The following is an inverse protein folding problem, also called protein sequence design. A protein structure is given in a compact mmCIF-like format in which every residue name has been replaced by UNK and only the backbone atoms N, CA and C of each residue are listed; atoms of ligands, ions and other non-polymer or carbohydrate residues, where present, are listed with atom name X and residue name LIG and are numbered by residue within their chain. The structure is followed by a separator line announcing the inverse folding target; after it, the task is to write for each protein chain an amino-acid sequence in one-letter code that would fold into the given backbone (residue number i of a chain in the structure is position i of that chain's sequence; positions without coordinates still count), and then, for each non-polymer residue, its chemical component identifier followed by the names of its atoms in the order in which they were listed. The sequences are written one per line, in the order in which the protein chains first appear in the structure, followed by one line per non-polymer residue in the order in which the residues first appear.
data_IF_928734824795
#
_entry.id   IF_928734824795
#
_cell.length_a   1.000
_cell.length_b   1.000
_cell.length_c   1.000
_cell.angle_alpha   90.00
_cell.angle_beta   90.00
_cell.angle_gamma   90.00
#
_symmetry.space_group_name_H-M   'P 1'
#
loop_
_entity.id
_entity.type
_entity.pdbx_description
1 polymer ?
#
# COMPACT_ATOMS: atom_id res chain seq x y z
N UNK A 1 -1.43 -11.25 -5.07
CA UNK A 1 -2.46 -10.01 -4.37
C UNK A 1 -2.51 -9.20 -5.50
N UNK A 2 -3.72 -8.26 -5.67
CA UNK A 2 -4.69 -7.76 -6.24
C UNK A 2 -3.78 -5.84 -5.98
N UNK A 3 -2.84 -5.89 -6.26
CA UNK A 3 -2.18 -4.57 -6.15
C UNK A 3 -1.85 -3.64 -7.22
N UNK A 4 -2.37 -2.77 -7.82
CA UNK A 4 -1.88 -1.98 -8.93
C UNK A 4 -0.41 -1.53 -9.42
N UNK A 5 -0.04 -2.05 -10.08
CA UNK A 5 1.70 -2.27 -10.66
C UNK A 5 2.09 -0.82 -10.38
N UNK A 6 1.39 0.12 -10.11
CA UNK A 6 2.08 1.43 -10.28
C UNK A 6 1.84 1.87 -8.38
N UNK A 7 1.54 0.91 -7.61
CA UNK A 7 1.58 1.01 -6.48
C UNK A 7 2.84 0.27 -5.72
N UNK A 8 3.25 -0.72 -6.17
CA UNK A 8 4.41 -1.71 -6.03
C UNK A 8 5.32 -1.26 -5.72
N UNK A 9 5.74 0.06 -6.12
CA UNK A 9 7.17 0.72 -5.78
C UNK A 9 6.89 1.38 -4.70
N UNK A 10 5.97 2.30 -4.70
CA UNK A 10 5.76 3.12 -3.35
C UNK A 10 5.42 2.00 -2.15
N UNK A 11 4.47 1.26 -2.03
CA UNK A 11 4.48 0.39 -1.01
C UNK A 11 6.22 -0.38 -0.53
N UNK A 12 6.64 -0.57 -1.20
CA UNK A 12 8.24 -1.11 -0.99
C UNK A 12 8.78 0.05 -0.74
N UNK A 13 9.16 1.12 -1.41
CA UNK A 13 9.26 2.50 -0.50
C UNK A 13 9.16 2.96 1.17
N UNK A 14 7.75 2.65 1.37
CA UNK A 14 6.95 2.38 2.60
C UNK A 14 7.44 1.30 3.40
N UNK A 15 8.60 0.41 3.58
CA UNK A 15 8.84 -0.64 3.93
C UNK A 15 8.04 -1.87 3.94
N UNK A 16 6.97 -1.92 3.02
CA UNK A 16 6.40 -3.35 2.68
C UNK A 16 7.14 -3.95 1.46
N UNK A 17 7.82 -4.90 1.82
CA UNK A 17 8.93 -5.71 0.93
C UNK A 17 8.64 -6.46 0.25
N UNK A 18 7.45 -7.93 1.10
CA UNK A 18 7.11 -8.51 0.81
C UNK A 18 5.36 -8.93 1.02
N UNK A 19 4.86 -9.60 0.50
CA UNK A 19 3.71 -10.31 0.85
C UNK A 19 3.00 -10.17 2.23
N UNK A 20 4.34 -10.98 3.04
CA UNK A 20 4.06 -11.21 3.88
C UNK A 20 3.95 -9.68 5.15
N UNK A 21 4.93 -8.86 4.81
CA UNK A 21 4.48 -7.37 5.36
C UNK A 21 3.34 -6.78 5.50
N UNK A 22 2.85 -6.76 4.22
CA UNK A 22 1.39 -6.24 3.71
C UNK A 22 0.56 -7.16 4.77
N UNK A 23 0.86 -8.07 5.05
CA UNK A 23 -0.15 -8.84 5.52
C UNK A 23 -0.42 -8.48 6.97
N UNK A 24 0.37 -8.54 7.41
CA UNK A 24 1.01 -7.61 9.01
C UNK A 24 0.90 -6.52 9.08
N UNK A 25 0.65 -5.55 8.34
CA UNK A 25 0.24 -4.24 8.41
C UNK A 25 -1.18 -3.49 8.64
N UNK A 26 -0.89 -3.23 9.62
CA UNK A 26 -2.46 -2.13 10.01
C UNK A 26 -2.79 -1.35 8.76
N UNK A 27 -4.50 -1.45 8.26
CA UNK A 27 -4.52 -1.07 6.98
C UNK A 27 -4.65 0.44 7.28
N UNK A 28 -5.19 1.00 8.09
CA UNK A 28 -4.62 2.84 8.20
C UNK A 28 -3.96 3.42 8.36
N UNK A 29 -2.48 2.58 8.82
CA UNK A 29 -1.19 3.34 9.02
C UNK A 29 -0.55 3.07 7.68
N UNK A 30 -0.90 1.94 6.62
CA UNK A 30 -0.30 1.52 5.44
C UNK A 30 -1.06 2.53 4.68
N UNK A 31 -2.61 2.81 4.63
CA UNK A 31 -2.58 4.07 3.68
C UNK A 31 -1.93 5.07 4.00
N UNK A 32 -1.74 5.74 5.45
CA UNK A 32 -1.43 7.18 5.42
C UNK A 32 0.19 6.92 4.99
N UNK A 33 0.69 5.92 5.16
CA UNK A 33 2.32 6.11 4.64
C UNK A 33 2.26 5.93 3.12
N UNK A 34 1.19 5.40 2.26
CA UNK A 34 1.53 5.30 0.79
C UNK A 34 1.20 6.52 0.31
N UNK A 35 0.52 7.26 0.69
CA UNK A 35 -0.39 8.02 0.61
C UNK A 35 1.09 9.30 1.17
N UNK A 36 1.43 9.18 1.73
CA UNK A 36 2.53 9.93 2.33
C UNK A 36 3.58 10.37 0.97
N UNK A 37 4.29 8.98 1.08
CA UNK A 37 5.30 8.40 0.05
C UNK A 37 4.51 9.25 -2.02
N UNK A 38 3.57 9.00 -2.26
CA UNK A 38 2.86 9.57 -3.36
C UNK A 38 3.13 11.17 -3.25
N UNK A 39 2.48 11.85 -1.87
CA UNK A 39 3.18 12.89 -1.77
C UNK A 39 4.42 13.46 -1.81
N UNK A 40 5.29 12.80 -1.26
CA UNK A 40 7.11 13.39 -0.68
C UNK A 40 7.63 13.16 -2.00
N UNK A 41 7.64 12.51 -2.92
CA UNK A 41 7.80 11.69 -3.92
C UNK A 41 7.03 12.32 -5.94
N UNK A 42 5.95 12.61 -4.86
CA UNK A 42 4.91 13.76 -6.57
C UNK A 42 5.01 12.67 -7.56
N UNK A 43 4.47 11.73 -6.90
CA UNK A 43 4.30 10.04 -8.08
C UNK A 43 3.00 10.88 -8.86
N UNK A 44 2.19 11.16 -8.68
CA UNK A 44 0.90 11.92 -9.15
C UNK A 44 0.18 10.50 -9.42
N UNK A 45 -0.06 9.55 -8.28
CA UNK A 45 -0.69 8.60 -8.65
C UNK A 45 -2.17 9.00 -7.78
N UNK A 46 -3.30 8.52 -8.12
CA UNK A 46 -4.64 8.65 -8.16
C UNK A 46 -4.39 7.27 -6.16
N UNK A 47 -5.00 8.27 -5.09
CA UNK A 47 -4.62 7.69 -3.78
C UNK A 47 -5.72 6.77 -3.56
N UNK A 48 -5.22 5.46 -3.39
CA UNK A 48 -6.54 4.40 -2.91
C UNK A 48 -7.09 4.68 -1.85
N UNK A 49 -8.54 4.28 -1.72
CA UNK A 49 -9.37 4.23 -0.36
C UNK A 49 -8.91 3.83 0.42
N UNK A 50 -9.34 3.85 1.90
CA UNK A 50 -8.89 2.82 3.11
C UNK A 50 -9.74 1.53 2.75
N UNK A 51 -10.64 1.56 2.09
CA UNK A 51 -10.89 0.23 1.74
C UNK A 51 -10.34 -0.82 0.64
N UNK A 52 -9.58 -0.28 -0.42
CA UNK A 52 -8.65 -0.88 -1.19
C UNK A 52 -7.80 -1.14 -0.45
N UNK A 53 -6.82 -0.34 0.73
CA UNK A 53 -5.91 -0.97 1.17
C UNK A 53 -6.32 -2.24 2.08
N UNK A 54 -7.47 -1.95 2.84
CA UNK A 54 -7.98 -3.40 3.12
C UNK A 54 -7.93 -4.37 2.53
N UNK A 55 -8.68 -4.20 1.43
CA UNK A 55 -8.45 -5.46 0.50
C UNK A 55 -7.22 -6.02 0.53
N UNK A 56 -6.18 -5.05 0.12
CA UNK A 56 -5.23 -5.61 -0.08
C UNK A 56 -3.78 -6.48 0.66
N UNK A 57 -4.57 -5.84 2.10
CA UNK A 57 -4.15 -6.81 3.09
C UNK A 57 -4.57 -7.92 3.46
N UNK A 58 -6.11 -7.91 3.48
CA UNK A 58 -6.55 -9.28 3.12
C UNK A 58 -6.30 -10.38 2.66
N UNK A 59 -6.17 -10.03 1.08
CA UNK A 59 -5.77 -10.60 0.03
C UNK A 59 -4.26 -11.06 0.67
N UNK A 60 -3.61 -10.51 0.89
CA UNK A 60 -2.03 -10.77 1.76
C UNK A 60 -2.05 -11.82 2.54
N UNK A 61 -2.96 -12.02 2.83
CA UNK A 61 -3.30 -12.67 4.03
C UNK A 61 -3.69 -14.46 4.00
N UNK A 62 -4.33 -14.11 2.66
CA UNK A 62 -5.07 -16.02 2.09
C UNK A 62 -3.76 -16.63 1.68
#
# INVERSE_FOLDING_TARGET
INIPAEWVAPIQKAGYLTVADVAEANPNKMHQEICGINKKYKLELANPTIDDVKEWVENAKR
#
